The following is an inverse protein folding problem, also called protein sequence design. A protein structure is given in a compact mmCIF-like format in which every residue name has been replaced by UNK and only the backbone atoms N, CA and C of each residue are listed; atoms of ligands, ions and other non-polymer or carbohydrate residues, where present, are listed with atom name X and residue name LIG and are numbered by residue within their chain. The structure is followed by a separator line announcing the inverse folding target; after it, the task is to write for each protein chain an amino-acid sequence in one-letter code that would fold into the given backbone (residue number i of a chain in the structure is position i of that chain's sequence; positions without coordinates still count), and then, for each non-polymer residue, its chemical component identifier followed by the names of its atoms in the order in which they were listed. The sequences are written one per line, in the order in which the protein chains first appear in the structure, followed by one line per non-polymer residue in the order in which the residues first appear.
data_IF_114403875962
#
_entry.id   IF_114403875962
#
_cell.length_a   1.000
_cell.length_b   1.000
_cell.length_c   1.000
_cell.angle_alpha   90.00
_cell.angle_beta   90.00
_cell.angle_gamma   90.00
#
_symmetry.space_group_name_H-M   'P 1'
#
loop_
_entity.id
_entity.type
_entity.pdbx_description
1 polymer ?
#
# COMPACT_ATOMS: atom_id res chain seq x y z
N UNK A 1 32.47 9.61 -2.84
CA UNK A 1 31.89 9.53 -1.44
C UNK A 1 30.72 10.25 -1.39
N UNK A 2 29.53 9.61 -0.67
CA UNK A 2 28.44 10.17 -0.55
C UNK A 2 28.84 10.63 1.48
N UNK A 3 28.03 11.73 1.95
CA UNK A 3 28.18 12.29 3.01
C UNK A 3 27.18 11.55 3.85
N UNK A 4 27.87 10.96 4.95
CA UNK A 4 26.78 10.58 6.25
C UNK A 4 26.57 11.84 6.55
N UNK A 5 25.19 12.39 6.86
CA UNK A 5 24.77 13.31 7.61
C UNK A 5 23.92 12.85 8.63
N UNK A 6 24.95 13.05 9.96
CA UNK A 6 24.39 13.08 11.14
C UNK A 6 23.58 14.14 11.73
N UNK A 7 22.86 13.69 12.43
CA UNK A 7 21.49 14.36 12.37
C UNK A 7 21.76 15.63 12.24
N UNK A 8 21.67 17.00 11.87
CA UNK A 8 21.70 17.97 11.90
C UNK A 8 21.05 19.22 10.43
N UNK A 9 20.49 19.16 9.50
CA UNK A 9 19.46 20.71 9.09
C UNK A 9 20.49 20.73 7.77
N UNK A 10 20.66 19.37 7.18
CA UNK A 10 20.93 19.57 5.88
C UNK A 10 19.57 18.72 5.01
N UNK A 11 18.99 19.33 4.13
CA UNK A 11 18.16 18.44 3.33
C UNK A 11 18.98 17.00 2.33
N UNK A 12 18.32 15.54 3.29
CA UNK A 12 19.42 14.52 2.34
C UNK A 12 18.26 14.52 1.31
N UNK A 13 18.85 13.78 -0.01
CA UNK A 13 17.86 13.21 -0.78
C UNK A 13 17.36 12.27 -1.07
N UNK A 14 17.65 10.80 0.04
CA UNK A 14 17.30 9.89 0.24
C UNK A 14 17.14 9.21 1.70
N UNK A 15 15.55 9.16 2.53
CA UNK A 15 15.44 8.94 3.62
C UNK A 15 14.96 7.12 3.44
N UNK A 16 16.03 5.92 3.65
CA UNK A 16 15.45 4.49 3.79
C UNK A 16 15.12 4.29 5.32
N UNK A 17 13.55 3.74 5.12
CA UNK A 17 12.80 3.46 6.44
C UNK A 17 13.02 1.95 6.30
N UNK A 18 13.05 1.86 7.59
CA UNK A 18 13.61 0.48 7.91
C UNK A 18 12.68 -0.47 9.16
N UNK A 19 11.41 -0.96 9.01
CA UNK A 19 10.39 -1.62 10.11
C UNK A 19 11.26 -2.84 10.53
N UNK A 20 11.48 -2.70 12.10
CA UNK A 20 12.41 -3.97 12.04
C UNK A 20 11.34 -4.43 13.85
N UNK A 21 11.14 -6.09 13.43
CA UNK A 21 10.48 -6.73 14.77
C UNK A 21 11.04 -8.11 14.74
N UNK A 22 12.07 -7.92 16.14
CA UNK A 22 12.65 -9.31 16.33
C UNK A 22 13.29 -10.02 15.05
N UNK A 23 14.14 -9.03 14.87
CA UNK A 23 15.36 -9.72 13.62
C UNK A 23 16.98 -9.66 14.11
N UNK A 24 17.03 -9.87 15.47
CA UNK A 24 18.27 -9.95 16.04
C UNK A 24 18.94 -10.79 15.09
N UNK A 25 20.29 -10.60 14.91
CA UNK A 25 21.59 -11.91 14.48
C UNK A 25 21.42 -11.02 13.02
N UNK A 26 21.30 -10.55 12.50
CA UNK A 26 21.59 -9.96 10.85
C UNK A 26 20.94 -8.63 10.23
N UNK A 27 21.11 -7.64 11.60
CA UNK A 27 20.46 -6.35 11.59
C UNK A 27 21.65 -5.54 11.08
N UNK A 28 23.04 -5.67 11.73
CA UNK A 28 24.48 -5.08 11.65
C UNK A 28 24.63 -5.28 10.03
N UNK A 29 24.48 -6.95 9.71
CA UNK A 29 25.15 -7.57 8.08
C UNK A 29 23.98 -6.03 7.60
N UNK A 30 23.05 -6.23 7.42
CA UNK A 30 21.92 -5.60 6.29
C UNK A 30 21.78 -4.40 6.24
N UNK A 31 22.04 -3.54 7.79
CA UNK A 31 22.39 -1.70 7.62
C UNK A 31 23.83 -1.77 6.92
N UNK A 32 24.37 -2.26 7.17
CA UNK A 32 26.01 -2.42 6.77
C UNK A 32 26.28 -2.46 4.96
N UNK A 33 25.05 -3.28 4.69
CA UNK A 33 25.11 -4.09 3.32
C UNK A 33 24.57 -2.12 2.39
N UNK A 34 23.16 -2.22 3.15
CA UNK A 34 22.58 -0.89 2.96
C UNK A 34 23.28 0.37 2.87
N UNK A 35 24.48 0.57 3.82
CA UNK A 35 25.18 1.48 3.44
C UNK A 35 26.31 1.68 2.80
N UNK A 36 26.73 0.42 2.40
CA UNK A 36 27.78 0.49 1.42
C UNK A 36 27.76 0.46 -0.30
N UNK A 37 25.62 0.07 -0.21
CA UNK A 37 25.61 0.69 -1.19
C UNK A 37 24.72 2.10 -1.69
N UNK A 38 24.72 2.56 -0.71
CA UNK A 38 24.12 3.92 -0.77
C UNK A 38 25.36 5.15 -0.85
N UNK A 39 26.88 4.49 0.04
CA UNK A 39 27.75 5.20 0.17
C UNK A 39 28.58 4.90 -1.51
N UNK A 40 28.51 4.05 -2.28
CA UNK A 40 28.71 4.06 -3.57
C UNK A 40 28.12 4.67 -4.70
N UNK A 41 26.78 5.43 -4.19
CA UNK A 41 25.56 6.61 -4.86
C UNK A 41 26.02 7.62 -4.84
N UNK A 42 25.91 8.34 -5.61
CA UNK A 42 25.54 10.22 -5.42
C UNK A 42 24.88 10.59 -4.38
N UNK A 43 23.78 9.48 -4.01
CA UNK A 43 22.66 10.43 -3.00
C UNK A 43 23.33 10.14 -1.36
N UNK A 44 23.22 11.50 -1.25
CA UNK A 44 23.05 11.68 0.21
C UNK A 44 21.77 11.47 0.91
N UNK A 45 22.10 10.50 2.47
CA UNK A 45 20.98 9.75 2.49
C UNK A 45 20.76 9.46 4.17
N UNK A 46 19.88 9.03 5.04
CA UNK A 46 19.55 8.58 5.95
C UNK A 46 19.06 7.32 6.40
N UNK A 47 19.29 7.07 7.45
CA UNK A 47 18.83 5.74 8.08
C UNK A 47 17.77 5.97 9.24
N UNK A 48 16.78 5.75 8.56
CA UNK A 48 15.37 5.89 9.78
C UNK A 48 14.48 4.74 10.20
N UNK A 49 15.48 4.09 10.92
CA UNK A 49 15.25 2.76 11.74
C UNK A 49 13.99 2.37 12.63
N UNK A 50 12.72 2.13 12.53
CA UNK A 50 11.83 1.98 13.44
C UNK A 50 11.81 0.24 14.23
N UNK A 51 12.48 0.71 15.44
CA UNK A 51 11.65 -0.72 15.92
C UNK A 51 10.51 -0.62 17.21
N UNK A 52 9.66 -1.92 16.44
CA UNK A 52 8.21 -1.85 16.68
C UNK A 52 7.88 -2.64 17.60
N UNK A 53 8.57 -2.31 18.96
CA UNK A 53 8.85 -3.47 20.27
C UNK A 53 9.12 -4.61 20.28
N UNK A 54 10.20 -4.78 19.63
CA UNK A 54 10.95 -5.94 19.32
C UNK A 54 11.84 -6.42 21.71
N UNK A 55 11.79 -8.34 21.35
CA UNK A 55 11.79 -8.62 22.81
C UNK A 55 12.96 -9.58 22.68
N UNK A 56 13.42 -9.88 21.54
CA UNK A 56 14.63 -10.64 21.30
C UNK A 56 15.72 -10.26 21.26
N UNK A 57 16.16 -8.37 21.70
CA UNK A 57 17.66 -7.84 22.10
C UNK A 57 17.93 -7.36 20.62
N UNK A 58 16.95 -7.37 19.29
CA UNK A 58 16.91 -5.92 18.52
C UNK A 58 17.40 -4.73 18.81
N UNK A 59 16.31 -4.26 19.67
CA UNK A 59 16.80 -2.92 20.39
C UNK A 59 18.00 -2.71 21.06
N UNK A 60 18.10 -3.91 21.51
CA UNK A 60 19.85 -3.17 22.03
C UNK A 60 21.34 -3.38 21.38
N UNK A 61 20.72 -3.98 20.48
CA UNK A 61 21.67 -4.26 19.36
C UNK A 61 21.65 -2.60 18.38
N UNK A 62 20.36 -2.33 17.86
CA UNK A 62 19.93 -1.52 17.69
C UNK A 62 21.39 0.13 18.11
N UNK A 63 20.41 0.10 19.34
CA UNK A 63 21.70 1.22 19.70
C UNK A 63 23.24 1.46 20.54
N UNK A 64 23.57 0.40 19.48
CA UNK A 64 24.89 0.09 19.43
C UNK A 64 25.49 0.39 18.12
N UNK A 65 24.20 0.59 16.93
CA UNK A 65 24.70 1.29 15.52
C UNK A 65 24.97 2.69 15.53
N UNK A 66 25.86 2.95 14.87
CA UNK A 66 26.27 4.74 15.00
C UNK A 66 25.77 4.68 13.34
N UNK A 67 24.98 6.27 13.82
CA UNK A 67 24.78 7.07 11.89
C UNK A 67 23.49 6.28 11.30
N UNK A 68 22.85 5.81 12.51
CA UNK A 68 21.45 5.41 12.10
C UNK A 68 20.12 6.32 13.00
N UNK A 69 18.98 6.99 12.82
CA UNK A 69 17.84 7.52 13.43
C UNK A 69 16.86 6.22 13.39
N UNK A 70 17.35 6.37 15.01
CA UNK A 70 16.39 5.22 15.84
C UNK A 70 15.03 5.67 16.45
N UNK A 71 13.80 4.97 15.99
CA UNK A 71 13.02 5.84 16.86
C UNK A 71 12.09 3.91 17.26
N UNK A 72 11.70 3.80 18.71
CA UNK A 72 11.01 2.32 19.25
C UNK A 72 9.98 2.65 19.88
N UNK A 73 9.25 1.67 19.69
CA UNK A 73 7.93 1.50 20.69
C UNK A 73 7.93 0.80 21.76
N UNK A 74 6.97 1.26 22.57
CA UNK A 74 6.81 0.42 23.29
C UNK A 74 6.35 -1.38 23.24
N UNK A 75 5.66 -1.10 22.61
CA UNK A 75 5.12 -2.01 21.77
C UNK A 75 4.29 -2.27 20.52
N UNK A 76 4.54 -3.54 20.43
CA UNK A 76 4.48 -4.47 18.73
C UNK A 76 3.12 -3.32 18.21
N UNK A 77 2.84 -2.58 17.37
CA UNK A 77 2.15 -1.51 16.55
C UNK A 77 1.68 -2.10 15.00
N UNK A 78 2.47 -2.86 14.72
CA UNK A 78 2.66 -3.70 13.35
C UNK A 78 3.67 -3.05 11.96
N UNK A 79 4.22 -3.74 11.51
CA UNK A 79 4.86 -2.83 10.41
C UNK A 79 4.38 -1.47 9.33
N UNK A 80 3.48 -1.13 9.35
CA UNK A 80 2.95 -0.30 8.83
C UNK A 80 2.86 0.97 9.49
N UNK A 81 2.76 0.61 10.93
CA UNK A 81 2.69 2.13 12.11
C UNK A 81 4.01 2.48 11.95
N UNK A 82 5.05 1.32 11.97
CA UNK A 82 6.65 1.58 11.87
C UNK A 82 6.72 2.71 10.75
N UNK A 83 6.35 1.69 9.29
CA UNK A 83 6.67 2.79 8.13
C UNK A 83 6.14 4.16 7.95
N UNK A 84 4.98 4.23 8.52
CA UNK A 84 4.23 5.50 9.04
C UNK A 84 4.98 6.42 9.87
N UNK A 85 5.90 6.15 10.86
CA UNK A 85 6.59 7.04 11.64
C UNK A 85 7.79 7.15 11.33
N UNK A 86 8.37 6.48 10.58
CA UNK A 86 9.64 6.91 9.87
C UNK A 86 9.67 7.56 8.97
N UNK A 87 8.80 7.44 8.12
CA UNK A 87 8.32 8.12 6.73
C UNK A 87 8.19 9.86 7.28
N UNK A 88 7.21 9.67 8.54
CA UNK A 88 6.91 11.07 9.07
C UNK A 88 8.14 11.44 9.58
N UNK A 89 9.20 10.79 9.87
CA UNK A 89 10.68 11.55 10.57
C UNK A 89 11.63 11.84 9.41
N UNK A 90 11.20 10.88 8.10
CA UNK A 90 11.69 11.39 7.30
C UNK A 90 12.68 12.93 7.21
N UNK A 91 13.32 13.23 6.45
CA UNK A 91 14.06 14.63 6.07
C UNK A 91 14.22 14.48 4.27
N UNK A 92 14.65 13.23 3.71
CA UNK A 92 14.87 13.07 2.24
C UNK A 92 14.14 13.42 1.47
N UNK A 93 14.09 14.09 0.30
CA UNK A 93 12.74 13.90 -0.78
C UNK A 93 12.55 13.09 -1.16
N UNK A 94 12.85 11.86 -1.13
CA UNK A 94 12.82 10.17 -1.60
C UNK A 94 12.78 9.61 -0.13
N UNK A 95 11.69 9.09 0.01
CA UNK A 95 11.41 7.45 0.90
C UNK A 95 11.46 6.20 0.56
N UNK A 96 12.74 5.82 0.79
CA UNK A 96 12.91 4.22 0.34
C UNK A 96 12.13 3.03 1.45
N UNK A 97 11.12 2.65 1.16
CA UNK A 97 10.80 1.33 2.29
C UNK A 97 11.61 0.28 1.60
N UNK A 98 12.18 -0.80 2.53
CA UNK A 98 12.43 -2.19 2.70
C UNK A 98 12.83 -2.87 4.01
N UNK A 99 12.97 -3.95 4.03
CA UNK A 99 12.62 -4.86 5.01
C UNK A 99 14.28 -5.26 5.61
N UNK A 100 14.97 -5.60 6.85
CA UNK A 100 16.04 -5.89 7.41
C UNK A 100 16.67 -7.45 7.20
N UNK A 101 15.05 -8.39 6.41
CA UNK A 101 15.35 -9.86 6.84
C UNK A 101 16.27 -10.69 5.57
N UNK A 102 16.66 -9.84 4.80
CA UNK A 102 17.84 -10.75 3.40
C UNK A 102 17.00 -10.87 2.60
N UNK A 103 15.45 -10.81 2.46
CA UNK A 103 14.65 -11.11 1.03
C UNK A 103 14.61 -10.13 0.23
N UNK A 104 15.25 -8.78 0.34
CA UNK A 104 14.90 -8.15 -0.76
C UNK A 104 16.52 -7.48 -1.33
N UNK A 105 17.29 -7.41 -2.66
CA UNK A 105 17.89 -6.88 -2.83
C UNK A 105 18.18 -5.12 -2.64
N UNK A 106 18.94 -4.94 -1.36
CA UNK A 106 19.01 -3.86 -0.50
C UNK A 106 20.10 -2.90 -1.15
N UNK A 107 21.09 -3.87 -1.66
CA UNK A 107 22.26 -3.32 -2.82
C UNK A 107 21.83 -2.51 -3.97
N UNK A 108 20.48 -2.54 -4.33
CA UNK A 108 19.71 -1.93 -5.77
C UNK A 108 18.95 -0.61 -5.06
N UNK A 109 19.08 -0.12 -4.00
CA UNK A 109 18.36 0.66 -3.16
C UNK A 109 19.02 2.28 -4.51
N UNK A 110 20.27 2.00 -4.32
CA UNK A 110 20.50 3.05 -5.51
C UNK A 110 19.63 3.49 -7.00
N UNK A 111 19.52 2.33 -7.72
CA UNK A 111 18.93 2.06 -8.93
C UNK A 111 17.36 2.25 -8.44
N UNK A 112 16.78 1.42 -7.32
CA UNK A 112 15.41 2.06 -7.48
C UNK A 112 15.30 3.46 -6.95
N UNK A 113 15.79 4.45 -6.44
CA UNK A 113 15.85 5.75 -6.11
C UNK A 113 16.00 6.10 -8.33
N UNK A 114 17.12 5.71 -9.01
CA UNK A 114 17.18 6.65 -9.91
C UNK A 114 15.82 6.21 -10.82
N UNK A 115 15.14 5.03 -10.65
CA UNK A 115 14.31 4.72 -11.81
C UNK A 115 13.15 5.44 -11.07
N UNK A 116 12.92 6.33 -9.82
CA UNK A 116 12.20 7.26 -9.93
C UNK A 116 12.30 8.29 -10.56
N UNK A 117 12.98 8.65 -11.33
CA UNK A 117 13.07 9.73 -12.42
C UNK A 117 11.54 9.92 -13.41
N UNK A 118 10.77 10.88 -13.34
CA UNK A 118 9.73 10.88 -14.15
C UNK A 118 8.42 9.98 -13.20
N UNK A 119 8.52 9.29 -12.19
CA UNK A 119 7.54 8.76 -11.92
C UNK A 119 7.53 9.33 -9.99
N UNK A 120 6.43 9.08 -9.57
CA UNK A 120 5.57 9.03 -8.03
C UNK A 120 6.34 8.22 -6.90
N UNK A 121 6.06 6.98 -7.82
CA UNK A 121 6.71 6.03 -7.00
C UNK A 121 7.14 4.73 -8.15
N UNK A 122 8.08 4.05 -7.23
CA UNK A 122 8.64 2.98 -8.14
C UNK A 122 8.67 1.55 -6.67
N UNK A 123 7.97 0.22 -7.40
CA UNK A 123 7.86 -0.47 -6.58
C UNK A 123 8.48 -1.75 -7.09
N UNK A 124 9.59 -2.43 -6.77
CA UNK A 124 10.47 -3.70 -7.22
C UNK A 124 9.41 -5.00 -6.91
N UNK A 125 8.75 -5.12 -7.99
CA UNK A 125 8.43 -6.62 -8.47
C UNK A 125 8.65 -7.76 -8.23
N UNK A 126 8.50 -8.64 -7.35
CA UNK A 126 9.30 -10.12 -7.25
C UNK A 126 8.92 -10.60 -8.52
N UNK A 127 10.09 -11.57 -8.84
CA UNK A 127 9.89 -12.16 -10.65
C UNK A 127 9.18 -13.16 -9.85
N UNK A 128 9.59 -14.22 -8.75
CA UNK A 128 9.73 -15.23 -8.38
C UNK A 128 8.70 -15.27 -6.50
N UNK A 129 8.37 -15.73 -6.50
CA UNK A 129 7.25 -16.20 -5.27
C UNK A 129 7.98 -17.47 -4.95
N UNK A 130 8.96 -18.00 -4.55
CA UNK A 130 9.76 -19.01 -3.76
C UNK A 130 9.09 -18.97 -2.36
N UNK A 131 9.10 -20.55 -1.44
CA UNK A 131 8.58 -20.29 -0.10
C UNK A 131 7.41 -20.45 0.02
N UNK A 132 6.40 -20.21 -0.27
CA UNK A 132 4.96 -20.62 0.42
C UNK A 132 3.51 -21.65 -0.03
N UNK A 133 3.44 -22.12 0.99
CA UNK A 133 2.39 -23.47 0.58
C UNK A 133 1.56 -22.85 -0.60
N UNK A 134 1.70 -23.33 -1.84
CA UNK A 134 1.01 -22.64 -2.81
C UNK A 134 -0.74 -23.28 -3.35
N UNK A 135 -1.46 -24.10 -2.74
CA UNK A 135 -2.23 -24.40 -3.06
C UNK A 135 -3.72 -23.11 -2.35
N UNK A 136 -3.90 -22.74 -1.15
CA UNK A 136 -4.86 -22.35 -0.74
C UNK A 136 -4.65 -20.33 -0.78
N UNK A 137 -3.25 -19.46 -0.78
CA UNK A 137 -3.01 -18.56 -0.93
C UNK A 137 -3.10 -17.74 -2.26
N UNK A 138 -3.15 -18.50 -3.31
CA UNK A 138 -3.08 -18.32 -4.50
C UNK A 138 -4.40 -17.78 -4.74
N UNK A 139 -5.80 -18.25 -4.83
CA UNK A 139 -7.05 -17.84 -5.45
C UNK A 139 -7.04 -16.25 -4.65
N UNK A 140 -7.19 -16.44 -3.49
CA UNK A 140 -7.18 -14.94 -2.52
C UNK A 140 -6.36 -13.83 -3.07
N UNK A 141 -5.10 -13.71 -3.33
CA UNK A 141 -4.49 -13.06 -4.03
C UNK A 141 -4.18 -12.43 -5.05
N UNK A 142 -4.86 -13.55 -6.06
CA UNK A 142 -5.28 -13.22 -7.06
C UNK A 142 -6.60 -12.40 -7.70
N UNK A 143 -7.67 -12.81 -6.93
CA UNK A 143 -8.87 -12.13 -6.70
C UNK A 143 -8.52 -10.33 -6.35
N UNK A 144 -8.02 -10.55 -4.80
CA UNK A 144 -7.70 -9.11 -5.17
C UNK A 144 -6.90 -8.21 -6.07
N UNK A 145 -5.80 -8.69 -6.56
CA UNK A 145 -5.10 -8.19 -7.24
C UNK A 145 -5.79 -8.00 -8.80
N UNK A 146 -6.88 -9.21 -8.90
CA UNK A 146 -7.85 -8.79 -10.48
C UNK A 146 -8.83 -7.75 -9.91
N UNK A 147 -9.20 -7.67 -8.78
CA UNK A 147 -9.94 -6.30 -7.88
C UNK A 147 -9.22 -5.03 -8.24
N UNK A 148 -7.90 -5.13 -7.67
CA UNK A 148 -7.22 -3.75 -7.27
C UNK A 148 -7.08 -3.14 -9.11
N UNK A 149 -6.93 -4.01 -9.86
CA UNK A 149 -6.54 -3.31 -11.07
C UNK A 149 -7.91 -3.23 -12.19
N UNK A 150 -9.18 -3.72 -11.38
CA UNK A 150 -10.20 -3.45 -11.69
C UNK A 150 -10.54 -2.09 -11.55
N UNK A 151 -10.23 -2.01 -10.28
CA UNK A 151 -10.68 -0.54 -9.91
C UNK A 151 -9.56 0.78 -10.28
N UNK A 152 -8.36 0.35 -10.21
CA UNK A 152 -7.62 1.54 -10.64
C UNK A 152 -7.61 1.38 -12.36
N UNK A 153 -8.14 0.74 -13.49
CA UNK A 153 -7.26 0.81 -14.59
C UNK A 153 -6.18 0.67 -14.85
N UNK A 154 -5.32 -0.06 -14.11
CA UNK A 154 -3.75 -0.16 -14.16
C UNK A 154 -3.44 -1.45 -14.07
N UNK A 155 -2.47 -2.06 -14.77
CA UNK A 155 -2.02 -3.70 -14.29
C UNK A 155 -1.03 -3.32 -13.26
N UNK A 156 -1.06 -4.28 -12.50
CA UNK A 156 -0.47 -4.36 -10.99
C UNK A 156 0.20 -5.56 -10.69
N UNK A 157 1.45 -5.79 -11.16
CA UNK A 157 2.41 -6.87 -11.16
C UNK A 157 2.34 -7.68 -9.70
N UNK A 158 3.39 -6.56 -8.69
CA UNK A 158 3.13 -7.20 -7.59
C UNK A 158 2.55 -5.61 -6.67
N UNK A 159 1.61 -6.20 -5.76
CA UNK A 159 0.79 -5.25 -4.78
C UNK A 159 1.36 -5.24 -3.34
N UNK A 160 1.95 -6.20 -2.99
CA UNK A 160 2.33 -6.94 -1.58
C UNK A 160 3.95 -6.22 -1.52
N UNK A 161 5.04 -6.41 -2.28
CA UNK A 161 6.48 -5.76 -2.53
C UNK A 161 6.63 -4.45 -1.25
N UNK A 162 7.29 -4.96 -0.10
CA UNK A 162 8.10 -4.03 0.65
C UNK A 162 9.03 -2.90 0.12
N UNK A 163 9.64 -3.39 -1.12
CA UNK A 163 10.76 -2.83 -1.52
C UNK A 163 10.13 -1.91 -2.51
N UNK A 164 10.26 -0.59 -2.29
CA UNK A 164 9.67 0.68 -3.19
C UNK A 164 10.27 1.97 -2.78
N UNK A 165 10.62 2.81 -3.82
CA UNK A 165 10.93 4.45 -3.71
C UNK A 165 10.11 5.01 -3.72
N UNK A 166 9.06 6.69 -3.23
CA UNK A 166 8.65 6.93 -3.72
C UNK A 166 8.96 8.62 -3.37
N UNK A 167 8.13 9.86 -3.77
CA UNK A 167 8.23 10.63 -3.32
C UNK A 167 7.50 11.61 -2.13
N UNK A 168 8.03 11.60 -1.28
CA UNK A 168 7.58 12.06 0.00
C UNK A 168 6.98 13.14 0.69
N UNK A 169 6.87 14.00 -0.11
CA UNK A 169 5.54 14.68 -0.08
C UNK A 169 4.26 14.36 -0.82
N UNK A 170 4.06 13.11 -1.58
CA UNK A 170 3.07 12.90 -1.93
C UNK A 170 2.62 11.92 -1.07
N UNK A 171 3.60 10.85 -0.45
CA UNK A 171 3.21 9.96 0.21
C UNK A 171 3.04 10.32 2.06
N UNK A 172 3.22 11.33 2.11
CA UNK A 172 2.93 12.20 3.36
C UNK A 172 1.49 12.95 3.69
N UNK A 173 0.94 13.12 2.26
CA UNK A 173 -0.77 12.99 1.97
C UNK A 173 -1.36 11.74 3.09
N UNK A 174 -0.68 10.50 2.69
CA UNK A 174 -1.69 9.28 2.63
C UNK A 174 -1.33 8.87 3.88
N UNK A 175 -0.29 9.11 4.92
CA UNK A 175 -0.36 8.65 6.20
C UNK A 175 -1.17 8.14 6.75
N UNK A 176 -1.98 9.41 7.09
CA UNK A 176 -2.72 8.75 8.02
C UNK A 176 -3.82 7.44 7.64
N UNK A 177 -4.02 7.33 6.17
CA UNK A 177 -4.95 6.11 5.70
C UNK A 177 -4.07 4.69 5.66
N UNK A 178 -2.81 4.48 6.13
CA UNK A 178 -2.21 3.61 6.18
C UNK A 178 -2.42 2.52 7.50
N UNK A 179 -2.81 1.43 7.32
CA UNK A 179 -3.52 0.21 8.21
C UNK A 179 -1.92 0.16 9.15
N UNK A 180 -1.91 -0.29 10.32
CA UNK A 180 -1.11 -0.80 11.09
C UNK A 180 -0.56 -1.88 10.62
N UNK A 181 -0.62 -2.93 9.64
CA UNK A 181 -0.22 -4.06 9.75
C UNK A 181 0.11 -4.21 7.84
N UNK A 182 0.50 -5.46 7.30
CA UNK A 182 1.58 -5.59 6.13
C UNK A 182 0.41 -4.77 4.57
N UNK A 183 -0.96 -4.55 5.04
CA UNK A 183 -1.30 -4.03 3.88
C UNK A 183 -1.41 -2.39 3.78
N UNK A 184 -0.39 -1.64 4.48
CA UNK A 184 -0.21 -0.25 4.70
C UNK A 184 0.77 -0.48 3.14
N UNK A 185 1.57 -1.60 2.34
CA UNK A 185 2.22 -1.30 1.14
C UNK A 185 1.49 -1.16 -0.25
N UNK A 186 0.56 -1.90 0.15
CA UNK A 186 -0.96 -2.16 -0.74
C UNK A 186 -1.84 -0.55 -0.91
N UNK A 187 -1.99 -0.32 0.60
CA UNK A 187 -2.38 0.96 0.58
C UNK A 187 -2.06 1.78 0.12
N UNK A 188 -0.48 2.51 0.36
CA UNK A 188 0.26 3.09 -0.58
C UNK A 188 -0.02 3.34 -1.91
N UNK A 189 0.23 2.27 -2.73
CA UNK A 189 0.26 2.15 -4.27
C UNK A 189 -1.45 2.37 -4.40
N UNK A 190 -2.56 1.61 -4.16
CA UNK A 190 -3.45 1.92 -4.63
C UNK A 190 -3.98 3.82 -4.06
N UNK A 191 -3.63 4.08 -2.93
CA UNK A 191 -3.45 5.66 -2.58
C UNK A 191 -2.98 7.08 -3.75
N UNK A 192 -1.63 5.88 -4.51
CA UNK A 192 -0.83 6.59 -5.90
C UNK A 192 -1.61 6.53 -6.78
N UNK A 193 -2.21 5.53 -7.19
CA UNK A 193 -2.65 5.37 -8.59
C UNK A 193 -4.37 5.72 -8.67
N UNK A 194 -4.94 5.66 -7.32
CA UNK A 194 -6.24 6.42 -7.59
C UNK A 194 -6.01 7.51 -7.59
N UNK A 195 -5.49 8.50 -7.82
CA UNK A 195 -4.90 10.39 -7.25
C UNK A 195 -4.18 10.57 -8.48
N UNK A 196 -4.28 8.97 -9.76
CA UNK A 196 -3.30 9.77 -11.07
C UNK A 196 -1.89 10.07 -11.13
N UNK A 197 -0.93 9.45 -9.46
CA UNK A 197 0.23 9.33 -9.60
C UNK A 197 0.86 8.51 -10.65
N UNK A 198 1.96 8.28 -11.17
CA UNK A 198 2.59 7.41 -11.70
C UNK A 198 3.46 6.80 -11.02
N UNK A 199 3.17 5.16 -11.29
CA UNK A 199 4.19 4.13 -10.24
C UNK A 199 4.58 3.28 -11.36
N UNK A 200 5.73 2.89 -11.58
CA UNK A 200 6.53 2.30 -12.51
C UNK A 200 6.92 1.01 -11.14
N UNK A 201 7.20 -0.23 -11.45
CA UNK A 201 7.30 -1.61 -11.62
C UNK A 201 8.62 -2.19 -12.53
N UNK A 202 9.41 -2.43 -11.63
CA UNK A 202 11.02 -2.91 -12.04
C UNK A 202 10.58 -4.43 -11.59
N UNK A 203 11.01 -5.51 -12.27
CA UNK A 203 11.24 -6.56 -11.51
C UNK A 203 12.80 -6.35 -10.50
N UNK A 204 12.72 -7.74 -9.47
CA UNK A 204 13.77 -7.65 -8.46
C UNK A 204 13.40 -9.27 -8.65
N UNK A 205 15.01 -9.21 -8.09
CA UNK A 205 14.93 -10.93 -7.44
C UNK A 205 14.90 -10.44 -5.64
N UNK A 206 13.87 -12.19 -5.39
CA UNK A 206 13.69 -12.04 -3.84
C UNK A 206 14.31 -13.41 -3.29
N UNK A 207 15.16 -13.29 -2.28
CA UNK A 207 15.83 -14.33 -1.80
C UNK A 207 14.65 -15.12 -0.72
N UNK A 208 14.90 -16.12 -0.09
CA UNK A 208 14.26 -16.89 0.75
C UNK A 208 14.82 -16.09 2.42
N UNK A 209 13.67 -15.95 2.99
CA UNK A 209 13.73 -15.44 4.10
C UNK A 209 14.55 -15.99 5.01
N UNK A 210 15.65 -15.17 6.05
CA UNK A 210 16.24 -15.46 7.08
C UNK A 210 15.52 -15.60 8.41
N UNK A 211 14.71 -16.44 8.54
CA UNK A 211 13.95 -16.24 9.82
C UNK A 211 12.76 -16.57 9.87
N UNK A 212 11.75 -16.65 10.34
CA UNK A 212 10.43 -17.23 10.77
C UNK A 212 9.10 -16.13 10.34
N UNK A 213 8.42 -16.56 9.40
CA UNK A 213 7.43 -15.93 9.09
C UNK A 213 6.41 -15.66 9.95
N UNK A 214 6.27 -13.92 10.11
CA UNK A 214 5.20 -13.44 11.46
C UNK A 214 3.82 -13.49 10.95
N UNK A 215 3.83 -14.03 9.38
CA UNK A 215 2.64 -14.20 8.37
C UNK A 215 1.40 -14.61 9.19
N UNK A 216 0.41 -14.50 9.74
CA UNK A 216 -0.87 -15.01 10.00
C UNK A 216 -1.97 -14.97 9.01
N UNK A 217 -1.57 -16.05 8.09
CA UNK A 217 -2.72 -16.16 6.69
C UNK A 217 -4.17 -15.65 6.53
N UNK A 218 -4.78 -16.16 7.73
CA UNK A 218 -6.59 -15.96 7.74
C UNK A 218 -6.72 -14.59 8.38
N UNK A 219 -5.92 -14.11 9.94
CA UNK A 219 -6.02 -12.94 10.11
C UNK A 219 -5.48 -11.69 9.03
N UNK A 220 -4.57 -11.98 8.27
CA UNK A 220 -4.33 -11.00 7.54
C UNK A 220 -4.41 -10.77 6.33
N UNK A 221 -4.87 -12.23 5.46
CA UNK A 221 -5.42 -12.43 4.34
C UNK A 221 -6.85 -11.46 4.77
N UNK A 222 -7.90 -12.04 5.75
CA UNK A 222 -9.35 -11.02 5.67
C UNK A 222 -9.11 -9.24 5.71
N UNK A 223 -7.89 -9.36 6.51
CA UNK A 223 -7.46 -7.58 6.86
C UNK A 223 -6.86 -6.97 5.84
N UNK A 224 -6.75 -7.57 5.17
CA UNK A 224 -6.04 -7.38 3.86
C UNK A 224 -7.59 -6.87 2.70
N UNK A 225 -8.20 -8.00 2.85
CA UNK A 225 -9.90 -8.03 1.58
C UNK A 225 -10.28 -6.62 2.39
N UNK A 226 -10.78 -6.67 3.49
CA UNK A 226 -11.17 -5.29 4.05
C UNK A 226 -10.60 -4.32 3.94
N UNK A 227 -9.08 -4.12 3.77
CA UNK A 227 -8.42 -2.77 3.15
C UNK A 227 -8.93 -2.54 2.11
N UNK A 228 -8.38 -3.33 1.07
CA UNK A 228 -8.97 -3.33 -0.76
C UNK A 228 -10.23 -2.91 -0.24
N UNK A 229 -11.60 -3.18 -0.16
CA UNK A 229 -12.33 -2.96 0.03
C UNK A 229 -12.94 -1.20 0.85
N UNK A 230 -12.38 -1.37 1.39
CA UNK A 230 -12.57 0.08 2.41
C UNK A 230 -11.64 1.13 1.02
N UNK A 231 -10.57 0.86 0.60
CA UNK A 231 -10.17 1.31 -0.91
C UNK A 231 -11.18 1.84 -1.63
N UNK A 232 -11.64 0.96 -2.33
CA UNK A 232 -12.82 0.61 -3.83
C UNK A 232 -13.88 1.64 -3.24
N UNK A 233 -14.49 1.80 -1.67
CA UNK A 233 -15.60 2.74 -1.39
C UNK A 233 -14.82 3.93 -1.22
N UNK A 234 -14.06 3.88 -1.27
CA UNK A 234 -13.30 5.92 -1.28
C UNK A 234 -12.43 5.94 -2.06
N UNK A 235 -12.10 5.66 -3.21
CA UNK A 235 -11.52 6.05 -4.39
C UNK A 235 -12.60 5.63 -5.78
N UNK A 236 -13.32 5.09 -5.89
CA UNK A 236 -14.17 4.37 -6.84
C UNK A 236 -15.41 3.81 -6.66
N UNK A 237 -16.05 4.64 -5.61
CA UNK A 237 -17.73 4.00 -5.24
C UNK A 237 -18.41 3.39 -6.67
N UNK A 238 -18.52 4.27 -7.93
CA UNK A 238 -19.61 3.43 -8.84
C UNK A 238 -18.95 2.51 -9.73
N UNK A 239 -17.77 2.40 -9.55
CA UNK A 239 -17.64 0.61 -9.92
C UNK A 239 -17.77 -0.30 -9.44
N UNK A 240 -18.37 -0.52 -8.24
CA UNK A 240 -19.33 -1.33 -7.64
C UNK A 240 -20.74 -1.32 -7.46
N UNK A 241 -21.40 -0.18 -7.08
CA UNK A 241 -22.97 0.46 -7.31
C UNK A 241 -23.09 0.55 -8.37
N UNK A 242 -22.51 0.97 -9.62
CA UNK A 242 -22.75 1.24 -10.73
C UNK A 242 -23.59 -0.21 -11.46
N UNK A 243 -22.88 -1.57 -11.89
CA UNK A 243 -22.77 -2.36 -12.22
C UNK A 243 -24.18 -3.11 -11.34
N UNK A 244 -23.86 -3.04 -10.13
CA UNK A 244 -25.01 -3.67 -9.04
C UNK A 244 -26.39 -3.37 -9.55
N UNK A 245 -26.33 -1.78 -9.38
CA UNK A 245 -27.51 -1.20 -9.63
C UNK A 245 -28.24 -1.51 -11.15
N UNK A 246 -27.27 -1.84 -12.06
CA UNK A 246 -27.82 -1.93 -13.65
C UNK A 246 -28.32 -3.19 -13.98
N UNK A 247 -27.57 -4.44 -12.88
CA UNK A 247 -28.24 -5.33 -12.28
C UNK A 247 -29.34 -5.93 -11.99
N UNK A 248 -29.65 -5.02 -11.18
CA UNK A 248 -31.10 -4.58 -10.55
C UNK A 248 -32.20 -4.24 -11.01
N UNK A 249 -31.89 -3.21 -11.45
CA UNK A 249 -32.75 -2.69 -12.40
C UNK A 249 -33.08 -3.13 -13.91
N UNK A 250 -32.16 -3.77 -14.43
CA UNK A 250 -32.01 -4.34 -15.65
C UNK A 250 -33.16 -5.79 -14.83
N UNK A 251 -32.77 -6.48 -14.27
CA UNK A 251 -33.79 -7.92 -13.93
C UNK A 251 -35.16 -7.31 -13.57
N UNK A 252 -35.26 -5.99 -12.54
CA UNK A 252 -36.66 -5.53 -12.33
C UNK A 252 -37.40 -5.21 -13.32
N UNK A 253 -36.54 -4.44 -14.43
CA UNK A 253 -37.68 -4.04 -15.64
C UNK A 253 -37.79 -5.35 -16.84
N UNK A 254 -36.67 -6.16 -16.69
CA UNK A 254 -37.46 -7.71 -17.45
C UNK A 254 -38.61 -8.10 -17.17
N UNK A 255 -38.65 -8.11 -15.98
CA UNK A 255 -39.45 -9.02 -14.61
C UNK A 255 -41.04 -7.93 -14.54
N UNK A 256 -40.78 -6.62 -15.05
CA UNK A 256 -42.05 -5.70 -15.10
C UNK A 256 -42.63 -6.20 -16.22
N UNK A 257 -41.76 -6.08 -17.41
CA UNK A 257 -42.30 -6.79 -18.57
C UNK A 257 -43.01 -7.88 -18.68
N UNK A 258 -42.01 -8.52 -17.88
CA UNK A 258 -43.09 -10.10 -18.06
C UNK A 258 -44.37 -10.23 -17.27
N UNK A 259 -44.24 -9.13 -16.09
CA UNK A 259 -45.43 -9.36 -15.30
C UNK A 259 -46.47 -8.66 -15.84
N UNK A 260 -46.34 -7.38 -16.80
CA UNK A 260 -47.18 -7.04 -17.94
C UNK A 260 -47.86 -8.21 -19.00
N UNK A 261 -47.30 -8.50 -19.72
CA UNK A 261 -47.59 -9.15 -20.71
C UNK A 261 -48.23 -10.83 -19.80
N UNK A 262 -47.58 -11.33 -18.87
CA UNK A 262 -48.29 -12.67 -18.61
C UNK A 262 -49.74 -12.22 -18.34
N UNK A 263 -50.03 -11.16 -17.35
CA UNK A 263 -50.93 -11.30 -16.57
C UNK A 263 -52.20 -10.08 -17.31
N UNK A 264 -51.90 -9.88 -18.18
CA UNK A 264 -52.81 -8.97 -18.99
C UNK A 264 -53.46 -7.79 -18.10
N UNK A 265 -52.88 -7.52 -17.42
CA UNK A 265 -53.95 -6.39 -16.48
C UNK A 265 -52.37 -5.53 -16.08
N UNK A 266 -52.23 -4.20 -16.06
CA UNK A 266 -51.58 -3.12 -15.59
C UNK A 266 -51.32 -3.38 -14.04
N UNK A 267 -50.82 -3.89 -13.21
CA UNK A 267 -50.80 -4.66 -11.84
C UNK A 267 -48.88 -5.09 -11.82
N UNK A 268 -47.95 -3.94 -10.93
CA UNK A 268 -47.03 -4.16 -10.77
C UNK A 268 -46.85 -5.22 -9.29
N UNK A 269 -46.42 -6.26 -9.31
CA UNK A 269 -46.19 -6.76 -8.33
C UNK A 269 -45.25 -6.31 -7.29
N UNK A 270 -45.07 -6.33 -5.93
CA UNK A 270 -44.76 -5.72 -4.92
C UNK A 270 -43.48 -6.35 -4.66
N UNK A 271 -43.00 -7.41 -4.89
CA UNK A 271 -41.41 -8.02 -5.35
C UNK A 271 -41.10 -7.34 -6.45
N UNK A 272 -41.55 -6.95 -8.07
CA UNK A 272 -41.15 -6.56 -8.87
C UNK A 272 -40.72 -4.64 -8.31
N UNK A 273 -41.63 -4.51 -7.85
CA UNK A 273 -41.57 -3.03 -7.46
C UNK A 273 -40.67 -3.11 -5.97
N UNK A 274 -40.06 -3.29 -4.89
CA UNK A 274 -38.99 -3.55 -4.57
C UNK A 274 -37.80 -3.97 -5.06
N UNK A 275 -37.76 -4.92 -6.22
CA UNK A 275 -36.33 -4.95 -6.79
C UNK A 275 -35.98 -3.49 -7.38
N UNK A 276 -36.91 -2.69 -8.65
CA UNK A 276 -36.45 -1.64 -9.22
C UNK A 276 -36.20 -0.65 -8.00
N UNK A 277 -37.13 -0.73 -6.84
CA UNK A 277 -36.69 0.18 -5.82
C UNK A 277 -35.43 0.56 -5.08
N UNK A 278 -34.68 -1.10 -4.97
CA UNK A 278 -33.62 -1.51 -4.03
C UNK A 278 -32.29 -1.21 -5.24
N UNK A 279 -32.75 -1.14 -6.83
CA UNK A 279 -31.63 -0.95 -8.09
C UNK A 279 -31.46 0.36 -7.96
N UNK A 280 -32.61 1.45 -7.28
CA UNK A 280 -32.61 2.81 -7.33
C UNK A 280 -32.36 3.03 -5.93
N UNK A 281 -32.54 2.44 -5.16
CA UNK A 281 -31.76 2.60 -4.06
C UNK A 281 -29.93 2.58 -3.96
N UNK A 282 -29.62 1.64 -4.82
CA UNK A 282 -28.42 1.83 -4.36
C UNK A 282 -27.73 2.47 -5.69
N UNK A 283 -28.50 2.31 -6.84
CA UNK A 283 -27.51 3.72 -7.89
C UNK A 283 -27.40 5.27 -6.69
N UNK A 284 -27.99 5.48 -5.74
CA UNK A 284 -28.46 7.20 -5.63
C UNK A 284 -27.61 6.59 -4.30
N UNK A 285 -27.15 5.22 -3.38
CA UNK A 285 -26.47 5.48 -2.57
C UNK A 285 -24.58 5.61 -3.09
N UNK A 286 -24.84 4.91 -4.45
CA UNK A 286 -23.32 5.17 -5.11
C UNK A 286 -22.93 6.48 -5.86
N UNK A 287 -23.75 7.28 -5.84
CA UNK A 287 -23.87 7.91 -6.76
C UNK A 287 -23.32 9.61 -5.25
N UNK A 288 -24.07 9.44 -4.02
CA UNK A 288 -24.05 9.78 -3.08
C UNK A 288 -22.48 9.54 -2.75
N UNK A 289 -22.06 8.48 -2.58
CA UNK A 289 -20.69 7.94 -2.24
C UNK A 289 -19.66 8.28 -3.05
N UNK A 290 -19.60 8.65 -4.38
CA UNK A 290 -18.90 9.35 -5.58
C UNK A 290 -18.92 10.82 -5.26
N UNK A 291 -19.90 11.45 -4.86
CA UNK A 291 -20.16 12.92 -4.79
C UNK A 291 -19.30 12.96 -3.62
N UNK A 292 -18.78 12.21 -2.35
CA UNK A 292 -18.16 12.00 -1.25
C UNK A 292 -16.90 12.43 -1.39
N UNK A 293 -16.63 10.85 -2.13
CA UNK A 293 -14.86 10.88 -2.59
C UNK A 293 -14.62 11.90 -3.09
N UNK A 294 -15.06 12.61 -4.18
CA UNK A 294 -14.21 13.48 -4.92
C UNK A 294 -14.16 14.80 -4.39
N UNK A 295 -15.33 15.22 -3.55
CA UNK A 295 -14.90 16.46 -2.93
C UNK A 295 -14.19 16.45 -1.57
N UNK A 296 -13.81 14.90 -0.81
CA UNK A 296 -12.42 14.76 -0.20
C UNK A 296 -11.38 15.02 -1.10
N UNK A 297 -11.26 15.16 -2.27
CA UNK A 297 -9.97 14.95 -3.29
C UNK A 297 -10.02 16.58 -3.19
N UNK A 298 -10.35 17.66 -3.54
CA UNK A 298 -10.65 18.82 -3.95
C UNK A 298 -10.28 19.43 -2.78
N UNK A 299 -10.39 19.20 -1.63
CA UNK A 299 -10.15 19.86 -0.33
C UNK A 299 -8.61 19.63 -0.07
N UNK A 300 -7.58 18.38 -0.42
CA UNK A 300 -6.65 18.20 -0.52
C UNK A 300 -5.39 18.72 -1.90
N UNK A 301 -6.13 19.46 -2.33
CA UNK A 301 -5.53 19.84 -3.98
C UNK A 301 -5.46 21.63 -3.36
N UNK A 302 -6.01 21.90 -2.62
CA UNK A 302 -6.04 23.13 -1.92
C UNK A 302 -5.12 23.56 -1.10
N UNK A 303 -4.51 22.83 -0.69
CA UNK A 303 -3.66 23.09 0.70
C UNK A 303 -1.99 23.39 -0.37
N UNK A 304 -1.95 24.84 -0.55
CA UNK A 304 -0.84 25.15 -1.30
C UNK A 304 0.48 24.67 -0.59
N UNK A 305 1.71 24.10 -1.84
CA UNK A 305 2.54 23.69 -1.54
C UNK A 305 3.36 24.65 -0.86
N UNK A 306 3.50 25.10 0.16
CA UNK A 306 4.39 25.94 0.49
C UNK A 306 6.06 25.38 0.04
N UNK A 307 6.71 26.59 -1.06
CA UNK A 307 7.97 26.04 -1.66
C UNK A 307 8.84 26.06 -0.47
#
# INVERSE_FOLDING_TARGET
MAERVSSGDRAVDVSIVLPIYNERGHLRQELDRITLAMDSSPYSYELVVVDDGSTDGSLDELRQIDGIRLISFVHNRGSGSARRAGTRASTGRVVVWTDVDMTYPNDDIPQLVKELEGHDQVVGARTSEEGTHKFARVPAKWFIRRLAMYLTGVRIPDLNSGFRAFRRNVAKQYLHMLPPGFSCVTTITMCFLANGYSVKYVPIEYHERAGESKFHWYRDTRRYLQQVVRMIFMYNPMRVFGPLSLVLLGTGFVKLVWDIVDKSQFRVPVNTALLLFTGFQVLSIGLLADVMSRSGRQSQDQEPATR
#
